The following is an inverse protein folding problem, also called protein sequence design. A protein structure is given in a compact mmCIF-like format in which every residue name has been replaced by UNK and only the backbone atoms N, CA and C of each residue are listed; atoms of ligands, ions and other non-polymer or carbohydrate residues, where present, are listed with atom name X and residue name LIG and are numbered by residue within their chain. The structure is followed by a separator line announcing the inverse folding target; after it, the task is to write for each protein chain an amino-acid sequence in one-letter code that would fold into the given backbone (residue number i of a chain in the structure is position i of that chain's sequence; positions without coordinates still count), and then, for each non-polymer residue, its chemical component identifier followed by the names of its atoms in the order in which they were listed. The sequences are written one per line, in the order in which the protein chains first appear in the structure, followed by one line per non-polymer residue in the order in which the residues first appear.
data_IF_433022221259
#
_entry.id   IF_433022221259
#
_cell.length_a   1.000
_cell.length_b   1.000
_cell.length_c   1.000
_cell.angle_alpha   90.00
_cell.angle_beta   90.00
_cell.angle_gamma   90.00
#
_symmetry.space_group_name_H-M   'P 1'
#
loop_
_entity.id
_entity.type
_entity.pdbx_description
1 polymer ?
#
# COMPACT_ATOMS: atom_id res chain seq x y z
N UNK A 1 -5.70 8.37 -2.39
CA UNK A 1 -5.65 9.02 -0.83
C UNK A 1 -4.79 9.97 -0.94
N UNK A 2 -3.22 10.26 -1.75
CA UNK A 2 -2.83 11.18 -2.35
C UNK A 2 -2.49 11.28 -3.63
N UNK A 3 -2.25 12.78 -4.44
CA UNK A 3 -1.66 12.71 -5.86
C UNK A 3 -0.53 12.76 -6.08
N UNK A 4 0.13 11.78 -5.89
CA UNK A 4 1.83 11.42 -6.13
C UNK A 4 2.04 11.14 -7.80
N UNK A 5 3.13 10.35 -8.34
CA UNK A 5 3.50 9.96 -9.48
C UNK A 5 2.15 9.53 -10.00
N UNK A 6 1.96 8.17 -9.38
CA UNK A 6 0.60 7.18 -10.00
C UNK A 6 -0.55 8.49 -10.66
N UNK A 7 -0.79 9.88 -9.90
CA UNK A 7 -2.29 10.24 -10.38
C UNK A 7 -2.10 11.12 -11.12
N UNK A 8 -0.66 11.76 -11.91
CA UNK A 8 0.15 12.74 -12.70
C UNK A 8 -0.03 12.27 -14.09
N UNK A 9 -0.20 10.53 -14.44
CA UNK A 9 -0.65 9.45 -15.69
C UNK A 9 -1.73 8.73 -15.68
N UNK A 10 -2.51 9.36 -14.93
CA UNK A 10 -3.71 8.87 -14.41
C UNK A 10 -4.89 9.58 -15.39
N UNK A 11 -5.89 8.90 -16.19
CA UNK A 11 -6.90 9.52 -16.73
C UNK A 11 -8.25 9.87 -16.38
N UNK A 12 -8.31 8.85 -15.21
CA UNK A 12 -9.10 8.92 -14.16
C UNK A 12 -8.81 8.10 -12.82
N UNK A 13 -8.61 9.14 -12.10
CA UNK A 13 -8.31 9.14 -10.15
C UNK A 13 -9.19 8.70 -9.88
N UNK A 14 -9.55 7.68 -9.31
CA UNK A 14 -10.69 7.31 -7.78
C UNK A 14 -10.07 7.91 -6.56
N UNK A 15 -10.52 8.38 -5.77
CA UNK A 15 -10.68 9.08 -4.07
C UNK A 15 -10.40 7.80 -3.61
N UNK A 16 -9.61 7.14 -3.21
CA UNK A 16 -9.52 6.05 -2.06
C UNK A 16 -9.06 6.92 -0.30
N UNK A 17 -9.23 5.92 0.65
CA UNK A 17 -9.06 6.60 1.80
C UNK A 17 -7.54 5.88 2.18
N UNK A 18 -6.71 6.71 3.16
CA UNK A 18 -5.54 6.77 3.78
C UNK A 18 -5.85 5.43 5.09
N UNK A 19 -4.26 5.49 5.71
CA UNK A 19 -4.48 4.18 6.60
C UNK A 19 -5.11 4.00 7.69
N UNK A 20 -5.37 5.47 8.55
CA UNK A 20 -5.74 6.23 9.59
C UNK A 20 -7.38 6.31 9.41
N UNK A 21 -7.93 6.23 8.38
CA UNK A 21 -9.21 6.33 7.70
C UNK A 21 -10.12 5.10 7.69
N UNK A 22 -9.69 4.37 7.61
CA UNK A 22 -10.10 2.64 7.40
C UNK A 22 -9.64 2.08 8.70
N UNK A 23 -10.60 0.62 8.47
CA UNK A 23 -10.02 -0.67 9.08
C UNK A 23 -9.62 -1.81 8.37
N UNK A 24 -8.25 -1.93 7.54
CA UNK A 24 -7.58 -2.40 6.61
C UNK A 24 -6.78 -3.87 7.49
N UNK A 25 -6.93 -4.84 6.57
CA UNK A 25 -5.82 -6.08 7.60
C UNK A 25 -5.12 -5.66 6.81
N UNK A 26 -3.08 -5.72 7.45
CA UNK A 26 -1.96 -5.46 7.13
C UNK A 26 -1.44 -6.53 7.70
N UNK A 27 -0.65 -7.28 6.91
CA UNK A 27 0.60 -8.71 6.88
C UNK A 27 1.96 -7.89 7.03
N UNK A 28 2.63 -7.87 8.35
CA UNK A 28 4.04 -7.66 8.29
C UNK A 28 4.95 -8.48 7.76
N UNK A 29 5.72 -8.28 7.70
CA UNK A 29 7.12 -9.28 7.32
C UNK A 29 7.18 -10.88 7.71
N UNK A 30 7.03 -10.89 9.24
CA UNK A 30 7.34 -12.11 10.27
C UNK A 30 5.68 -12.89 10.12
N UNK A 31 4.80 -12.41 9.11
CA UNK A 31 3.85 -12.97 9.02
C UNK A 31 2.67 -12.97 9.93
N UNK A 32 2.79 -11.93 10.74
CA UNK A 32 1.65 -12.07 11.58
C UNK A 32 0.48 -10.51 10.65
N UNK A 33 -0.69 -11.06 11.42
CA UNK A 33 -1.74 -10.27 10.64
C UNK A 33 -2.40 -9.35 11.66
N UNK A 34 -2.45 -7.56 11.35
CA UNK A 34 -3.18 -6.97 12.34
C UNK A 34 -4.22 -6.42 11.35
N UNK A 35 -5.09 -5.79 12.33
CA UNK A 35 -6.32 -4.77 12.33
C UNK A 35 -6.05 -3.66 12.71
N UNK A 36 -6.15 -2.64 10.87
CA UNK A 36 -6.09 -1.34 11.99
C UNK A 36 -7.77 -1.04 12.00
N UNK A 37 -7.74 0.22 13.00
CA UNK A 37 -9.55 1.02 13.12
C UNK A 37 -8.73 2.40 12.07
N UNK A 38 -9.88 2.87 11.74
CA UNK A 38 -10.21 4.33 11.33
C UNK A 38 -10.17 5.33 12.75
N UNK A 39 -9.85 6.01 12.74
CA UNK A 39 -8.93 7.18 14.09
C UNK A 39 -9.53 8.37 13.63
N UNK A 40 -9.90 8.56 12.13
CA UNK A 40 -10.39 9.91 11.65
C UNK A 40 -11.60 9.39 10.64
N UNK A 41 -12.65 10.22 10.19
CA UNK A 41 -13.18 10.09 9.41
C UNK A 41 -12.58 10.42 7.59
N UNK A 42 -13.27 9.86 6.70
CA UNK A 42 -12.54 10.04 5.38
C UNK A 42 -12.77 11.48 4.55
N UNK A 43 -11.82 12.23 4.44
CA UNK A 43 -12.09 13.57 3.45
C UNK A 43 -13.10 13.74 2.49
N UNK A 44 -13.95 14.54 2.79
CA UNK A 44 -14.59 15.15 1.45
C UNK A 44 -15.70 13.65 0.61
N UNK A 45 -15.84 13.25 -0.31
CA UNK A 45 -16.01 12.60 -1.23
C UNK A 45 -15.63 11.19 -1.23
N UNK A 46 -14.31 10.88 -0.19
CA UNK A 46 -13.64 9.28 -0.70
C UNK A 46 -14.33 8.34 -0.18
N UNK A 47 -14.16 7.31 -0.29
CA UNK A 47 -14.35 5.87 -0.23
C UNK A 47 -13.27 5.22 0.29
N UNK A 48 -14.12 4.27 0.63
CA UNK A 48 -13.39 2.72 1.17
C UNK A 48 -12.60 1.98 -0.29
N UNK A 49 -11.06 1.64 -0.10
CA UNK A 49 -10.77 1.33 -1.38
C UNK A 49 -11.78 -0.15 -1.82
N UNK A 50 -11.90 -0.81 -1.59
CA UNK A 50 -12.72 -2.08 -1.54
C UNK A 50 -14.02 -1.87 -1.89
N UNK A 51 -14.65 -0.83 -1.49
CA UNK A 51 -15.92 -0.25 -1.63
C UNK A 51 -15.76 0.14 -3.58
N UNK A 52 -14.96 1.07 -3.59
CA UNK A 52 -14.39 1.86 -5.16
C UNK A 52 -14.24 0.24 -6.07
N UNK A 53 -13.61 -0.90 -5.74
CA UNK A 53 -13.34 -1.98 -6.75
C UNK A 53 -14.84 -2.79 -6.38
N UNK A 54 -15.39 -2.52 -5.71
CA UNK A 54 -17.04 -3.57 -5.55
C UNK A 54 -17.94 -2.50 -6.60
N UNK A 55 -17.98 -1.61 -6.19
CA UNK A 55 -18.72 -0.75 -7.36
C UNK A 55 -18.47 -0.82 -8.49
N UNK A 56 -16.74 -0.33 -8.72
CA UNK A 56 -16.74 -0.61 -10.13
C UNK A 56 -16.76 -2.04 -10.80
N UNK A 57 -16.80 -3.09 -10.30
CA UNK A 57 -17.50 -4.82 -10.85
C UNK A 57 -18.41 -4.79 -11.15
N UNK A 58 -19.49 -3.90 -10.22
CA UNK A 58 -21.07 -4.19 -10.76
C UNK A 58 -21.16 -3.29 -12.37
N UNK A 59 -20.22 -2.06 -12.39
CA UNK A 59 -20.53 -1.21 -13.60
C UNK A 59 -19.67 -1.80 -14.92
N UNK A 60 -19.01 -2.75 -14.44
CA UNK A 60 -18.28 -3.22 -15.21
C UNK A 60 -18.91 -5.08 -15.86
N UNK A 61 -20.00 -5.16 -14.93
CA UNK A 61 -20.35 -6.37 -15.01
C UNK A 61 -20.20 -7.37 -14.79
N UNK A 62 -19.24 -7.30 -13.86
CA UNK A 62 -18.18 -8.46 -13.40
C UNK A 62 -18.50 -8.43 -11.63
N UNK A 63 -19.61 -8.16 -11.13
CA UNK A 63 -20.12 -7.98 -9.29
C UNK A 63 -19.49 -9.10 -9.24
N UNK A 64 -18.83 -8.40 -8.16
CA UNK A 64 -18.32 -8.80 -6.60
C UNK A 64 -19.16 -9.86 -5.81
N UNK A 65 -18.98 -11.01 -5.21
CA UNK A 65 -20.01 -11.66 -4.10
C UNK A 65 -19.82 -11.28 -3.32
N UNK A 66 -19.55 -9.67 -2.44
CA UNK A 66 -19.87 -9.31 -1.26
C UNK A 66 -19.85 -7.99 -1.43
N UNK A 67 -20.93 -7.39 -0.64
CA UNK A 67 -21.55 -6.02 0.05
C UNK A 67 -20.91 -5.17 1.28
N UNK A 68 -20.78 -6.52 1.98
CA UNK A 68 -20.27 -5.44 2.82
C UNK A 68 -18.80 -6.29 3.57
N UNK A 69 -18.57 -5.30 4.80
CA UNK A 69 -16.91 -5.86 5.27
C UNK A 69 -16.85 -7.35 5.73
N UNK A 70 -17.68 -7.98 6.19
CA UNK A 70 -17.66 -9.23 6.66
C UNK A 70 -17.49 -10.13 5.83
N UNK A 71 -18.65 -10.00 4.71
CA UNK A 71 -18.76 -10.94 3.51
C UNK A 71 -17.15 -10.77 2.58
N UNK A 72 -16.71 -9.45 2.49
CA UNK A 72 -15.15 -9.48 2.07
C UNK A 72 -14.48 -10.45 2.97
N UNK A 73 -14.10 -10.26 4.39
CA UNK A 73 -12.93 -11.22 5.27
C UNK A 73 -13.33 -12.06 4.83
N UNK A 74 -14.72 -13.08 4.99
CA UNK A 74 -14.93 -14.57 4.82
C UNK A 74 -14.69 -14.70 3.12
N UNK A 75 -14.52 -14.04 2.61
CA UNK A 75 -13.64 -14.46 0.84
C UNK A 75 -12.24 -14.24 1.01
N UNK A 76 -11.77 -13.14 1.84
CA UNK A 76 -10.20 -13.02 2.52
C UNK A 76 -10.09 -14.75 3.14
N UNK A 77 -10.75 -15.36 3.76
CA UNK A 77 -10.28 -16.05 4.54
C UNK A 77 -10.85 -17.25 3.52
N UNK A 78 -11.14 -17.44 2.66
CA UNK A 78 -11.48 -18.68 1.67
C UNK A 78 -10.31 -18.83 0.95
N UNK A 79 -9.76 -17.25 0.69
CA UNK A 79 -8.70 -17.67 -0.45
C UNK A 79 -7.48 -17.74 0.37
N UNK A 80 -6.96 -17.39 1.81
CA UNK A 80 -5.76 -17.19 2.61
C UNK A 80 -6.34 -16.56 4.08
N UNK A 81 -6.57 -18.30 4.76
CA UNK A 81 -7.16 -18.03 6.32
C UNK A 81 -6.38 -17.57 7.12
N UNK A 82 -4.79 -17.62 6.98
CA UNK A 82 -4.42 -17.16 7.92
C UNK A 82 -4.40 -15.50 7.51
N UNK A 83 -5.23 -14.72 6.42
CA UNK A 83 -4.97 -13.54 6.97
C UNK A 83 -6.43 -13.07 7.44
N UNK A 84 -6.98 -13.67 8.12
CA UNK A 84 -8.12 -13.61 9.19
C UNK A 84 -7.91 -13.92 10.82
N UNK A 85 -6.59 -14.22 11.22
CA UNK A 85 -6.01 -14.51 12.40
C UNK A 85 -5.00 -13.57 12.76
N UNK A 86 -6.14 -12.77 13.10
CA UNK A 86 -5.33 -11.58 13.67
C UNK A 86 -4.29 -11.85 15.16
N UNK A 87 -2.78 -10.94 15.05
CA UNK A 87 -2.11 -11.25 16.36
C UNK A 87 -1.20 -12.45 16.16
N UNK A 88 -1.58 -13.55 15.47
CA UNK A 88 -1.24 -14.55 15.18
C UNK A 88 -0.19 -14.76 13.97
N UNK A 89 1.37 -15.55 14.35
CA UNK A 89 2.00 -16.00 13.50
C UNK A 89 2.05 -17.02 12.93
N UNK A 90 1.51 -17.51 11.83
CA UNK A 90 1.44 -18.71 11.60
C UNK A 90 2.40 -19.17 10.68
N UNK A 91 3.00 -20.86 11.53
CA UNK A 91 4.01 -21.33 11.09
C UNK A 91 3.65 -21.92 10.20
N UNK A 92 4.92 -21.93 8.98
CA UNK A 92 4.91 -22.79 8.04
C UNK A 92 5.28 -24.05 8.11
N UNK A 93 4.56 -25.34 7.79
CA UNK A 93 4.17 -26.54 8.08
C UNK A 93 5.60 -27.42 7.56
N UNK A 94 5.60 -27.02 6.14
CA UNK A 94 6.94 -27.60 5.65
C UNK A 94 7.71 -26.39 4.77
N UNK A 95 8.57 -26.20 5.16
CA UNK A 95 9.66 -25.32 4.79
C UNK A 95 10.86 -25.78 3.54
N UNK A 96 10.50 -27.15 3.74
CA UNK A 96 11.86 -27.45 2.94
C UNK A 96 11.02 -27.54 1.51
N UNK A 97 9.71 -27.86 0.94
CA UNK A 97 9.40 -27.62 0.32
C UNK A 97 9.15 -26.37 -0.87
N UNK A 98 9.16 -25.44 0.34
CA UNK A 98 9.87 -23.80 -0.62
C UNK A 98 11.04 -23.79 -0.82
N UNK A 99 11.94 -24.38 0.10
CA UNK A 99 13.35 -24.26 -0.65
C UNK A 99 13.62 -25.05 -1.93
N UNK A 100 12.86 -26.60 -1.78
CA UNK A 100 13.09 -27.36 -2.98
C UNK A 100 12.58 -26.87 -4.38
N UNK A 101 11.39 -25.77 -4.60
CA UNK A 101 11.30 -24.68 -5.00
C UNK A 101 11.86 -24.05 -5.42
N UNK A 102 12.29 -23.38 -4.85
CA UNK A 102 13.69 -21.99 -5.46
C UNK A 102 14.31 -22.45 -5.87
N UNK A 103 14.63 -23.90 -5.29
CA UNK A 103 15.96 -24.60 -5.97
C UNK A 103 16.21 -24.99 -8.01
N UNK A 104 14.34 -24.83 -8.13
CA UNK A 104 14.35 -25.51 -9.42
C UNK A 104 13.90 -23.70 -10.23
N UNK A 105 13.81 -23.04 -9.62
CA UNK A 105 13.98 -21.56 -10.11
C UNK A 105 15.03 -20.99 -10.29
N UNK A 106 16.05 -21.77 -10.07
CA UNK A 106 17.48 -20.91 -9.90
C UNK A 106 18.12 -20.73 -11.31
N UNK A 107 18.52 -19.73 -11.45
CA UNK A 107 19.01 -19.47 -12.79
C UNK A 107 20.69 -18.69 -12.62
N UNK A 108 21.48 -18.76 -13.79
CA UNK A 108 22.14 -18.14 -13.41
C UNK A 108 22.81 -16.94 -13.29
N UNK A 109 23.64 -16.67 -12.31
CA UNK A 109 23.85 -15.09 -11.58
C UNK A 109 24.27 -14.21 -13.10
N UNK A 110 23.96 -13.16 -12.64
CA UNK A 110 24.93 -12.10 -13.36
C UNK A 110 25.34 -10.95 -12.70
N UNK A 111 26.85 -10.64 -13.28
CA UNK A 111 27.66 -9.44 -12.41
C UNK A 111 27.22 -8.47 -12.08
N UNK A 112 26.01 -7.83 -12.40
CA UNK A 112 25.35 -6.85 -11.62
C UNK A 112 25.72 -6.62 -9.90
N UNK A 113 25.92 -5.38 -9.84
CA UNK A 113 26.23 -4.86 -8.12
C UNK A 113 24.76 -4.71 -7.38
N UNK A 114 24.58 -4.98 -6.49
CA UNK A 114 23.71 -5.15 -5.87
C UNK A 114 23.33 -3.41 -5.20
N UNK A 115 22.17 -2.65 -5.43
CA UNK A 115 22.40 -0.94 -5.25
C UNK A 115 21.41 -1.39 -3.76
N UNK A 116 21.43 -0.04 -2.87
CA UNK A 116 19.85 0.04 -2.07
C UNK A 116 18.53 0.41 -2.81
N UNK A 117 17.84 -0.31 -2.09
CA UNK A 117 16.06 -0.60 -2.41
C UNK A 117 15.85 0.84 -2.78
N UNK A 118 16.16 1.35 -1.32
CA UNK A 118 15.71 2.11 -0.57
C UNK A 118 16.71 3.46 -0.88
N UNK A 119 16.66 4.58 -1.71
CA UNK A 119 17.55 5.49 -1.86
C UNK A 119 17.48 6.93 -1.22
N UNK A 120 16.10 6.98 -0.74
CA UNK A 120 15.76 7.96 0.64
C UNK A 120 14.94 7.47 1.46
N UNK A 121 15.26 7.47 2.49
CA UNK A 121 14.31 6.65 3.79
C UNK A 121 13.15 7.31 4.17
N UNK A 122 13.22 8.83 3.91
CA UNK A 122 12.15 9.65 4.38
C UNK A 122 11.30 9.70 3.14
N UNK A 123 11.23 9.22 1.93
CA UNK A 123 10.81 9.59 0.86
C UNK A 123 10.27 8.38 0.60
N UNK A 124 9.73 7.11 1.00
CA UNK A 124 9.62 6.07 0.31
C UNK A 124 8.30 5.77 -0.24
N UNK A 125 7.42 6.80 0.55
CA UNK A 125 5.86 6.08 -0.10
C UNK A 125 5.18 7.68 -0.13
N UNK A 126 3.91 7.46 -0.86
CA UNK A 126 3.50 8.67 -1.14
C UNK A 126 2.89 9.55 -0.16
N UNK A 127 2.78 9.01 1.16
CA UNK A 127 2.24 9.45 2.79
C UNK A 127 3.45 10.61 2.77
N UNK A 128 4.51 9.89 3.35
CA UNK A 128 6.24 10.51 3.37
C UNK A 128 6.16 11.40 2.42
N UNK A 129 6.15 11.65 0.92
CA UNK A 129 6.80 12.04 0.15
C UNK A 129 5.93 13.54 0.29
N UNK A 130 4.47 13.86 0.41
CA UNK A 130 3.63 15.09 0.45
C UNK A 130 3.78 15.61 1.91
N UNK A 131 4.65 14.71 2.82
CA UNK A 131 5.13 14.87 3.84
C UNK A 131 6.07 16.63 3.76
N UNK A 132 5.92 17.74 4.44
CA UNK A 132 6.49 18.70 4.77
C UNK A 132 7.72 18.49 5.55
N UNK A 133 7.17 17.66 6.49
CA UNK A 133 8.36 17.09 7.80
C UNK A 133 9.50 16.70 7.02
N UNK A 134 8.66 15.35 6.12
CA UNK A 134 9.98 14.82 6.14
C UNK A 134 10.51 14.87 4.91
N UNK A 135 10.48 15.91 4.01
CA UNK A 135 10.85 16.83 2.78
C UNK A 135 12.45 17.69 3.75
N UNK A 136 11.92 18.03 5.43
CA UNK A 136 12.85 18.51 5.95
C UNK A 136 13.98 17.52 6.70
N UNK A 137 13.71 16.65 6.95
CA UNK A 137 14.58 15.45 7.04
C UNK A 137 14.99 14.92 6.40
N UNK A 138 14.78 14.55 4.90
CA UNK A 138 15.41 13.95 3.58
C UNK A 138 16.33 15.24 3.52
N UNK A 139 16.22 16.69 3.19
CA UNK A 139 17.23 17.74 3.64
C UNK A 139 18.23 17.72 4.18
N UNK A 140 18.02 17.50 5.84
CA UNK A 140 18.82 17.48 6.49
C UNK A 140 19.96 16.36 6.69
N UNK A 141 19.21 14.92 6.56
CA UNK A 141 19.89 14.12 6.57
C UNK A 141 20.60 13.02 5.89
N UNK A 142 19.99 13.32 4.51
CA UNK A 142 20.42 12.32 3.34
C UNK A 142 21.62 13.23 2.69
N UNK A 143 22.48 12.33 2.75
CA UNK A 143 24.36 12.64 2.80
C UNK A 143 24.26 13.08 0.98
N UNK A 144 23.26 12.89 -0.16
CA UNK A 144 23.18 13.24 -1.55
C UNK A 144 22.05 14.34 -1.60
N UNK A 145 22.41 15.66 -1.46
CA UNK A 145 21.86 17.02 -1.71
C UNK A 145 21.16 16.70 -3.33
N UNK A 146 19.64 16.34 -3.31
CA UNK A 146 18.92 16.74 -4.11
C UNK A 146 18.43 18.04 -3.56
N UNK A 147 18.77 18.86 -4.35
CA UNK A 147 17.80 20.52 -3.85
C UNK A 147 16.18 19.79 -3.76
N UNK A 148 15.38 20.36 -3.06
CA UNK A 148 14.26 19.66 -3.03
C UNK A 148 12.98 20.73 -4.08
N UNK A 149 12.79 20.01 -5.29
CA UNK A 149 12.00 20.65 -5.62
C UNK A 149 10.35 20.90 -5.17
N UNK A 150 10.42 21.59 -4.74
CA UNK A 150 8.94 22.05 -3.75
C UNK A 150 8.21 22.54 -4.77
N UNK A 151 6.94 22.17 -5.07
CA UNK A 151 5.88 22.65 -5.84
C UNK A 151 5.08 23.53 -4.79
N UNK A 152 5.66 24.66 -4.96
CA UNK A 152 5.08 25.83 -4.32
C UNK A 152 3.39 25.73 -4.93
N UNK A 153 2.88 25.48 -4.15
CA UNK A 153 1.18 25.60 -4.26
C UNK A 153 0.94 27.24 -4.32
N UNK A 154 0.88 27.88 -5.16
CA UNK A 154 0.53 29.23 -5.16
C UNK A 154 -0.96 29.50 -4.68
N UNK A 155 -1.18 30.31 -3.60
CA UNK A 155 -2.84 30.33 -2.81
C UNK A 155 -3.43 31.15 -4.22
N UNK A 156 -4.08 29.97 -4.96
CA UNK A 156 -4.78 30.45 -6.56
C UNK A 156 -5.66 29.69 -7.11
N UNK A 157 -5.22 28.52 -6.38
CA UNK A 157 -5.68 27.13 -7.03
C UNK A 157 -6.44 26.22 -6.60
N UNK A 158 -7.39 26.98 -5.96
CA UNK A 158 -8.44 25.65 -5.57
C UNK A 158 -9.74 26.04 -6.54
N UNK A 159 -10.23 24.85 -6.91
CA UNK A 159 -12.01 24.34 -7.31
C UNK A 159 -12.58 24.10 -6.07
#
# INVERSE_FOLDING_TARGET
HHGDVGAHYADIVLPGVAYTEKSATYLNTEGRVQLTRAAVPPPASSREDWKIIRALSEIAGFTLPYDDLPSLRDRMNDIAPHLTRYGVTENTSNSQLGIEHLSELATNSSDAKLNPIIQDFYMADSISRSSQTMAKCSAAFTKNKREPQLQEFSPGDAP
#
